data_IF_088700689347
#
_entry.id   IF_088700689347
#
_cell.length_a   1.000
_cell.length_b   1.000
_cell.length_c   1.000
_cell.angle_alpha   90.00
_cell.angle_beta   90.00
_cell.angle_gamma   90.00
#
_symmetry.space_group_name_H-M   'P 1'
#
loop_
_entity.id
_entity.type
_entity.pdbx_description
1 polymer ?
#
# COMPACT_ATOMS: atom_id res chain seq x y z
N UNK A 1 22.60 -6.65 -17.76
CA UNK A 1 23.12 -7.04 -16.32
C UNK A 1 21.49 -6.19 -15.77
N UNK A 2 21.19 -7.52 -14.98
CA UNK A 2 19.82 -6.75 -13.79
C UNK A 2 20.59 -6.36 -12.84
N UNK A 3 20.63 -4.94 -12.66
CA UNK A 3 21.56 -4.69 -11.61
C UNK A 3 20.57 -5.00 -10.41
N UNK A 4 21.54 -4.94 -8.91
CA UNK A 4 20.89 -5.13 -7.80
C UNK A 4 20.02 -4.55 -7.54
N UNK A 5 18.86 -4.96 -7.10
CA UNK A 5 17.72 -4.08 -6.70
C UNK A 5 17.42 -4.06 -5.01
N UNK A 6 18.22 -2.50 -4.49
CA UNK A 6 17.73 -2.16 -3.06
C UNK A 6 16.43 -1.59 -3.14
N UNK A 7 16.03 -2.14 -1.88
CA UNK A 7 14.86 -1.52 -0.96
C UNK A 7 15.19 -0.78 -0.21
N UNK A 8 14.92 0.93 -0.92
CA UNK A 8 15.61 1.72 0.16
C UNK A 8 14.27 2.38 1.53
N UNK A 9 13.17 1.84 1.05
CA UNK A 9 11.97 2.15 1.87
C UNK A 9 10.77 1.20 1.82
N UNK A 10 9.75 1.05 2.77
CA UNK A 10 8.91 -0.05 3.08
C UNK A 10 7.75 0.69 3.68
N UNK A 11 6.52 1.30 3.13
CA UNK A 11 5.45 1.99 3.72
C UNK A 11 4.37 0.87 3.69
N UNK A 12 3.59 0.72 4.82
CA UNK A 12 2.25 0.11 4.83
C UNK A 12 1.20 1.50 5.28
N UNK A 13 -0.10 1.28 4.98
CA UNK A 13 -0.98 2.27 5.05
C UNK A 13 -2.36 1.56 5.45
N UNK A 14 -2.63 2.03 6.06
CA UNK A 14 -3.95 1.73 7.24
C UNK A 14 -4.92 2.10 7.73
N UNK A 15 -6.33 2.33 7.79
CA UNK A 15 -7.14 3.08 8.34
C UNK A 15 -6.92 2.88 10.13
N UNK A 16 -7.74 3.35 10.69
CA UNK A 16 -7.28 3.35 12.22
C UNK A 16 -8.45 2.75 12.77
N UNK A 17 -8.49 1.75 13.26
CA UNK A 17 -9.50 1.29 13.98
C UNK A 17 -9.69 1.58 15.52
N UNK A 18 -10.60 2.07 16.08
CA UNK A 18 -10.97 2.77 17.22
C UNK A 18 -11.78 1.40 18.29
N UNK A 19 -11.58 1.09 19.25
CA UNK A 19 -12.30 0.52 20.35
C UNK A 19 -13.69 1.49 20.28
N UNK A 20 -14.91 0.79 20.02
CA UNK A 20 -16.18 1.73 20.32
C UNK A 20 -16.65 1.00 21.51
N UNK A 21 -17.85 1.93 22.11
CA UNK A 21 -18.15 1.58 23.43
C UNK A 21 -19.34 0.25 23.21
N UNK A 22 -19.52 -0.86 23.93
CA UNK A 22 -20.29 -1.84 23.62
C UNK A 22 -20.24 -2.58 22.32
N UNK A 23 -18.88 -2.88 21.48
CA UNK A 23 -18.77 -3.49 20.52
C UNK A 23 -17.67 -4.07 20.67
N UNK A 24 -17.99 -5.81 20.91
CA UNK A 24 -16.78 -6.53 21.32
C UNK A 24 -16.03 -6.72 19.64
N UNK A 25 -16.75 -6.68 18.86
CA UNK A 25 -16.02 -6.60 17.58
C UNK A 25 -14.80 -5.73 17.11
N UNK A 26 -15.45 -4.31 17.37
CA UNK A 26 -14.18 -3.60 17.33
C UNK A 26 -12.99 -3.61 18.31
N UNK A 27 -13.40 -4.24 19.16
CA UNK A 27 -12.21 -3.84 20.83
C UNK A 27 -11.12 -5.15 20.26
N UNK A 28 -11.76 -6.47 19.44
CA UNK A 28 -11.07 -7.57 18.87
C UNK A 28 -10.28 -6.76 17.42
N UNK A 29 -10.75 -6.21 16.58
CA UNK A 29 -10.31 -5.76 15.42
C UNK A 29 -9.27 -4.33 15.97
N UNK A 30 -9.30 -3.98 16.69
CA UNK A 30 -8.37 -3.15 16.94
C UNK A 30 -6.78 -4.31 18.19
N UNK A 31 -7.10 -4.87 18.22
CA UNK A 31 -6.29 -5.45 18.85
C UNK A 31 -5.73 -6.53 17.94
N UNK A 32 -6.09 -6.64 17.29
CA UNK A 32 -5.58 -7.35 15.69
C UNK A 32 -4.78 -6.42 14.77
N UNK A 33 -5.16 -5.38 14.87
CA UNK A 33 -4.92 -3.94 14.37
C UNK A 33 -3.42 -3.80 14.90
N UNK A 34 -3.07 -3.75 16.45
CA UNK A 34 -1.96 -3.76 16.84
C UNK A 34 -1.34 -4.69 16.91
N UNK A 35 -1.58 -5.95 17.24
CA UNK A 35 -0.85 -6.84 16.42
C UNK A 35 0.23 -6.77 15.32
N UNK A 36 -0.47 -6.46 13.97
CA UNK A 36 -0.21 -6.40 12.58
C UNK A 36 0.89 -5.43 12.54
N UNK A 37 0.39 -4.45 13.04
CA UNK A 37 1.51 -3.05 13.07
C UNK A 37 2.54 -2.99 13.91
N UNK A 38 2.45 -3.66 15.28
CA UNK A 38 3.24 -4.00 16.19
C UNK A 38 4.99 -5.10 15.18
N UNK A 39 3.98 -5.99 14.38
CA UNK A 39 5.10 -6.70 13.58
C UNK A 39 5.48 -6.38 12.51
N UNK A 40 4.63 -5.26 11.80
CA UNK A 40 5.57 -4.82 10.37
C UNK A 40 6.54 -3.62 11.06
N UNK A 41 5.78 -2.85 12.06
CA UNK A 41 7.09 -2.06 12.46
C UNK A 41 8.69 -2.51 13.18
N UNK A 42 8.42 -4.09 14.15
CA UNK A 42 9.78 -4.97 14.05
C UNK A 42 10.25 -5.45 12.84
N UNK A 43 9.67 -5.47 11.97
CA UNK A 43 10.48 -5.97 10.46
C UNK A 43 10.89 -4.71 9.42
N UNK A 44 11.37 -3.13 9.96
CA UNK A 44 11.36 -2.30 9.62
C UNK A 44 10.66 -1.66 8.77
N UNK A 45 9.09 -2.22 8.88
CA UNK A 45 8.11 -1.46 8.10
C UNK A 45 7.86 -0.03 8.66
N UNK A 46 7.73 1.06 8.15
CA UNK A 46 6.79 2.65 8.26
C UNK A 46 5.19 2.16 7.85
N UNK A 47 5.00 2.02 9.38
CA UNK A 47 3.34 1.94 9.15
C UNK A 47 2.21 3.52 9.38
N UNK A 48 2.09 3.84 8.46
CA UNK A 48 1.10 5.01 8.07
C UNK A 48 -0.52 4.96 8.48
N UNK A 49 -1.24 5.99 9.50
CA UNK A 49 -2.90 5.85 9.48
C UNK A 49 -3.11 6.67 8.61
N UNK A 50 -4.56 6.38 7.94
CA UNK A 50 -5.04 7.36 7.48
C UNK A 50 -5.58 8.46 8.55
N UNK A 51 -5.63 9.29 8.08
CA UNK A 51 -6.46 10.14 8.66
C UNK A 51 -8.20 10.46 8.61
N UNK A 52 -8.87 10.23 10.16
CA UNK A 52 -10.09 10.36 9.94
C UNK A 52 -11.03 12.26 10.35
N UNK A 53 -10.96 12.29 8.39
CA UNK A 53 -11.66 14.00 8.53
C UNK A 53 -13.16 13.78 9.14
N UNK A 54 -13.48 14.43 9.75
CA UNK A 54 -14.39 14.65 10.41
C UNK A 54 -15.82 15.51 9.73
N UNK A 55 -16.27 15.27 8.62
CA UNK A 55 -17.40 15.90 8.04
C UNK A 55 -18.47 15.59 7.67
N UNK A 56 -19.03 15.56 9.03
CA UNK A 56 -20.99 15.02 8.96
C UNK A 56 -20.60 14.42 9.67
N UNK A 57 -20.06 12.84 9.12
CA UNK A 57 -20.10 11.33 9.11
C UNK A 57 -18.84 10.88 9.11
N UNK A 58 -18.61 10.13 10.32
CA UNK A 58 -17.28 9.57 10.07
C UNK A 58 -16.79 8.49 8.43
N UNK A 59 -16.20 9.52 8.24
CA UNK A 59 -15.52 8.76 6.83
C UNK A 59 -13.88 8.77 6.65
N UNK A 60 -13.51 7.23 6.89
CA UNK A 60 -12.62 6.75 6.76
C UNK A 60 -11.81 7.01 5.40
N UNK A 61 -11.14 8.16 4.78
CA UNK A 61 -10.50 8.72 3.75
C UNK A 61 -9.01 9.33 3.75
N UNK A 62 -8.32 8.71 3.21
CA UNK A 62 -7.21 9.49 2.85
C UNK A 62 -5.94 8.71 3.20
N UNK A 63 -5.87 7.19 3.25
CA UNK A 63 -5.25 6.25 2.99
C UNK A 63 -4.38 5.84 1.44
N UNK A 64 -5.90 5.89 0.49
CA UNK A 64 -5.26 6.24 -1.19
C UNK A 64 -4.63 7.48 -1.19
N UNK A 65 -4.67 8.85 -0.64
CA UNK A 65 -3.82 10.10 -0.56
C UNK A 65 -3.09 10.12 -0.05
N UNK A 66 -2.62 9.57 0.96
CA UNK A 66 -1.53 9.39 1.76
C UNK A 66 -0.69 8.66 0.39
N UNK A 67 -1.25 7.11 -0.12
CA UNK A 67 -0.20 6.50 -1.11
C UNK A 67 -0.19 7.29 -2.23
N UNK A 68 -0.98 8.28 -2.77
CA UNK A 68 -0.63 8.59 -4.07
C UNK A 68 0.27 9.81 -3.89
N UNK A 69 0.49 10.68 -2.73
CA UNK A 69 1.02 11.75 -2.48
C UNK A 69 2.23 11.44 -2.36
N UNK A 70 2.61 10.29 -1.55
CA UNK A 70 4.66 9.88 -0.91
C UNK A 70 5.00 9.00 -2.17
N UNK A 71 4.15 8.55 -3.27
CA UNK A 71 4.04 8.16 -4.46
C UNK A 71 5.15 9.14 -5.66
N UNK A 72 4.16 10.51 -5.73
CA UNK A 72 4.76 11.62 -6.14
C UNK A 72 5.99 12.28 -5.06
N UNK A 73 5.69 12.49 -3.90
CA UNK A 73 6.89 12.70 -3.80
C UNK A 73 8.42 12.09 -3.86
N UNK A 74 8.57 10.77 -3.42
CA UNK A 74 9.46 9.97 -4.06
C UNK A 74 10.00 10.33 -5.42
N UNK A 75 8.85 10.50 -6.47
CA UNK A 75 9.65 10.63 -7.50
C UNK A 75 9.88 11.99 -8.05
N UNK A 76 9.27 13.13 -7.80
CA UNK A 76 9.67 14.06 -7.33
C UNK A 76 11.04 14.59 -7.16
N UNK A 77 11.52 14.10 -5.66
CA UNK A 77 12.53 14.12 -4.82
C UNK A 77 13.88 13.41 -5.41
N UNK A 78 13.67 12.82 -6.44
CA UNK A 78 14.12 11.44 -7.30
C UNK A 78 14.81 10.30 -5.88
N UNK A 79 13.92 10.49 -4.75
CA UNK A 79 14.22 9.09 -3.88
C UNK A 79 14.42 8.09 -4.47
N UNK A 80 13.64 7.42 -5.29
CA UNK A 80 13.50 5.69 -5.83
C UNK A 80 13.59 6.15 -7.49
N UNK A 81 14.26 5.18 -8.08
CA UNK A 81 14.06 4.50 -9.45
C UNK A 81 12.60 4.03 -9.97
N UNK A 82 12.48 3.19 -9.04
CA UNK A 82 11.31 2.37 -9.09
C UNK A 82 10.53 2.47 -8.04
N UNK A 83 8.86 2.46 -8.07
CA UNK A 83 7.82 2.07 -7.36
C UNK A 83 7.43 0.96 -7.33
N UNK A 84 7.23 -0.26 -6.02
CA UNK A 84 6.28 -1.69 -6.02
C UNK A 84 5.40 -0.75 -5.31
N UNK A 85 4.25 -0.84 -6.19
CA UNK A 85 2.41 -0.93 -4.96
C UNK A 85 1.81 -2.21 -5.47
N UNK A 86 1.78 -2.61 -4.23
CA UNK A 86 0.75 -3.83 -3.67
C UNK A 86 -0.61 -3.05 -3.40
N UNK A 87 -1.62 -3.16 -4.15
CA UNK A 87 -2.95 -2.52 -4.36
C UNK A 87 -3.84 -3.12 -5.47
N UNK A 88 -4.97 -2.95 -5.39
CA UNK A 88 -6.07 -3.35 -6.32
C UNK A 88 -6.58 -1.92 -6.21
N UNK A 89 -6.59 -0.98 -6.12
CA UNK A 89 -7.10 0.28 -5.96
C UNK A 89 -6.54 0.96 -7.18
N UNK A 90 -7.77 1.35 -8.23
CA UNK A 90 -7.38 2.00 -9.56
C UNK A 90 -7.59 3.85 -9.06
N UNK A 91 -8.13 4.37 -7.79
CA UNK A 91 -7.92 5.46 -8.24
C UNK A 91 -6.65 6.00 -7.79
N UNK A 92 -5.19 5.48 -7.36
CA UNK A 92 -4.20 5.42 -7.82
C UNK A 92 -4.00 5.72 -8.82
N UNK A 93 -4.16 5.38 -10.26
CA UNK A 93 -3.90 5.49 -10.93
C UNK A 93 -3.36 6.84 -11.92
N UNK A 94 -4.10 7.46 -11.52
CA UNK A 94 -2.89 9.35 -11.89
C UNK A 94 -1.97 9.23 -11.34
N UNK A 95 -1.59 9.13 -9.90
CA UNK A 95 -0.49 8.94 -9.62
C UNK A 95 0.54 8.53 -10.42
N UNK A 96 0.21 6.93 -11.05
CA UNK A 96 1.16 6.02 -11.79
C UNK A 96 1.67 6.53 -12.98
N UNK A 97 0.37 7.16 -13.52
CA UNK A 97 0.71 8.19 -14.42
C UNK A 97 1.70 8.97 -14.38
N UNK A 98 1.96 9.94 -13.31
CA UNK A 98 2.62 11.14 -13.22
C UNK A 98 3.61 10.75 -12.47
N UNK A 99 3.92 9.26 -11.65
CA UNK A 99 5.17 8.77 -11.72
C UNK A 99 5.96 8.43 -13.02
N UNK A 100 5.50 7.82 -13.94
CA UNK A 100 5.87 7.32 -15.20
C UNK A 100 6.56 8.59 -15.86
N UNK A 101 5.42 9.60 -15.97
CA UNK A 101 5.80 10.84 -16.76
C UNK A 101 7.43 11.25 -16.21
N UNK A 102 7.09 11.15 -15.04
CA UNK A 102 8.20 11.47 -14.51
C UNK A 102 10.19 10.57 -14.41
N UNK A 103 9.84 9.83 -15.80
CA UNK A 103 10.68 8.72 -16.20
C UNK A 103 11.37 7.41 -14.71
N UNK A 104 10.48 7.37 -13.88
CA UNK A 104 10.32 6.55 -12.82
C UNK A 104 9.28 5.41 -13.29
N UNK A 105 10.01 3.89 -12.63
CA UNK A 105 9.83 2.45 -12.97
C UNK A 105 8.21 2.34 -11.64
N UNK A 106 7.34 1.66 -12.47
CA UNK A 106 5.91 1.45 -11.37
C UNK A 106 5.92 -0.25 -11.53
N UNK A 107 6.32 -0.75 -10.66
CA UNK A 107 5.82 -2.33 -10.76
C UNK A 107 4.99 -2.43 -9.61
N UNK A 108 3.39 -2.99 -10.27
CA UNK A 108 2.21 -3.43 -9.94
C UNK A 108 2.14 -5.06 -9.55
N UNK A 109 2.02 -5.06 -8.22
CA UNK A 109 1.92 -6.73 -7.81
C UNK A 109 0.36 -6.47 -7.27
N UNK A 110 -0.33 -7.24 -7.50
CA UNK A 110 -2.03 -8.06 -6.77
C UNK A 110 -2.17 -9.66 -7.36
N UNK A 111 -3.11 -10.02 -6.50
CA UNK A 111 -3.09 -11.52 -6.93
C UNK A 111 -3.61 -12.06 -8.31
N UNK A 112 -3.05 -12.87 -9.14
CA UNK A 112 -3.54 -14.23 -9.86
C UNK A 112 -5.09 -14.14 -10.34
N UNK A 113 -5.67 -14.22 -9.27
CA UNK A 113 -7.40 -14.68 -9.67
C UNK A 113 -8.25 -13.66 -9.65
N UNK A 114 -7.77 -12.24 -9.43
CA UNK A 114 -8.53 -11.28 -9.21
C UNK A 114 -7.63 -9.55 -9.79
N UNK A 115 -6.61 -9.63 -10.74
CA UNK A 115 -5.37 -8.80 -11.07
C UNK A 115 -6.37 -7.39 -11.58
N UNK A 116 -5.85 -5.92 -11.38
CA UNK A 116 -6.56 -5.14 -11.25
C UNK A 116 -6.21 -4.71 -13.10
N UNK A 117 -6.44 -4.82 -13.98
CA UNK A 117 -6.47 -4.56 -15.28
C UNK A 117 -6.16 -2.76 -15.13
N UNK A 118 -6.54 -2.02 -15.00
CA UNK A 118 -6.71 -0.47 -14.88
C UNK A 118 -5.33 -0.32 -14.22
N UNK A 119 -4.31 -0.83 -13.02
CA UNK A 119 -3.60 -0.37 -12.47
C UNK A 119 -1.95 -1.19 -13.01
N UNK A 120 -2.21 -2.62 -13.90
CA UNK A 120 -1.72 -3.06 -14.93
C UNK A 120 -0.99 -2.17 -16.66
N UNK A 121 -2.62 -1.51 -16.55
CA UNK A 121 -2.09 -0.71 -17.94
C UNK A 121 -1.26 0.49 -17.54
N UNK A 122 -0.99 1.10 -16.52
CA UNK A 122 -0.44 2.14 -15.62
C UNK A 122 0.47 1.73 -15.43
N UNK A 123 1.31 0.52 -15.03
CA UNK A 123 2.53 -0.01 -14.44
C UNK A 123 3.24 -0.48 -15.73
N UNK A 124 5.04 -0.50 -15.73
CA UNK A 124 5.62 -1.06 -16.40
C UNK A 124 5.99 -2.89 -16.24
N UNK A 125 6.00 -2.72 -14.99
CA UNK A 125 6.28 -4.38 -14.49
C UNK A 125 4.73 -4.71 -13.88
N UNK A 126 4.50 -6.09 -13.86
CA UNK A 126 3.61 -6.94 -13.28
C UNK A 126 4.13 -7.75 -12.37
N UNK A 127 3.48 -8.26 -11.48
CA UNK A 127 3.90 -9.61 -10.77
C UNK A 127 2.61 -9.86 -10.12
N UNK A 128 1.87 -10.92 -10.31
CA UNK A 128 0.92 -11.90 -9.80
C UNK A 128 0.94 -12.68 -8.71
N UNK A 129 0.48 -12.55 -7.58
CA UNK A 129 0.42 -13.63 -6.55
C UNK A 129 0.04 -14.58 -6.99
N UNK A 130 0.53 -15.70 -6.70
CA UNK A 130 -0.45 -17.29 -6.79
C UNK A 130 -0.49 -17.38 -5.27
N UNK A 131 -1.45 -18.76 -5.04
CA UNK A 131 -1.89 -19.14 -4.02
C UNK A 131 -0.71 -19.50 -3.39
N UNK A 132 0.19 -20.49 -4.28
CA UNK A 132 1.92 -21.26 -3.52
C UNK A 132 2.78 -19.81 -3.40
N UNK A 133 2.64 -18.93 -3.65
CA UNK A 133 3.51 -17.68 -3.66
C UNK A 133 3.25 -17.28 -2.07
N UNK A 134 2.37 -17.32 -1.40
CA UNK A 134 1.78 -16.75 -0.34
C UNK A 134 1.82 -18.10 0.63
N UNK A 135 1.14 -19.08 0.89
CA UNK A 135 0.85 -20.07 1.33
C UNK A 135 2.51 -21.00 2.34
N UNK A 136 3.04 -20.45 1.68
CA UNK A 136 5.11 -20.67 2.43
C UNK A 136 5.01 -19.46 3.12
N UNK A 137 4.48 -18.49 3.58
CA UNK A 137 4.49 -17.51 4.57
C UNK A 137 3.22 -18.12 5.61
N UNK A 138 2.52 -19.48 5.76
CA UNK A 138 2.13 -19.26 6.51
C UNK A 138 2.08 -20.60 7.49
N UNK A 139 3.38 -21.05 7.33
CA UNK A 139 3.91 -22.36 7.65
C UNK A 139 4.99 -21.86 8.70
#
# INVERSE_FOLDING_TARGET
MRGEKIVISKNYYIGAVREERNNPKSKELMIGQRKLTGKLRKNGWVVKFGQLLKDGDYHEKGVDVQIAVDLLIGAYENLYDTAILVSSDTDLTPALIKVREMKKKVEYIGFSHKPSYGLITHSDIRRLLTKEDIEQFFL
#
